data_IF_761085756436
#
_entry.id   IF_761085756436
#
_cell.length_a   1.000
_cell.length_b   1.000
_cell.length_c   1.000
_cell.angle_alpha   90.00
_cell.angle_beta   90.00
_cell.angle_gamma   90.00
#
_symmetry.space_group_name_H-M   'P 1'
#
loop_
_entity.id
_entity.type
_entity.pdbx_description
1 polymer ?
#
# COMPACT_ATOMS: atom_id res chain seq x y z
N UNK A 1 12.02 -8.57 2.91
CA UNK A 1 10.96 -8.02 2.28
C UNK A 1 10.47 -8.46 0.99
N UNK A 2 9.10 -9.47 1.21
CA UNK A 2 8.76 -10.27 0.25
C UNK A 2 8.33 -8.97 -0.84
N UNK A 3 8.77 -8.78 -2.39
CA UNK A 3 8.20 -7.69 -3.51
C UNK A 3 7.61 -8.74 -4.08
N UNK A 4 5.80 -9.22 -3.92
CA UNK A 4 5.52 -9.96 -4.63
C UNK A 4 4.14 -9.50 -4.68
N UNK A 5 3.57 -8.94 -5.54
CA UNK A 5 2.03 -8.55 -5.32
C UNK A 5 0.99 -9.14 -4.96
N UNK A 6 0.38 -9.19 -4.00
CA UNK A 6 -0.74 -9.74 -2.90
C UNK A 6 -0.01 -10.75 -1.91
N UNK A 7 1.40 -10.27 -1.84
CA UNK A 7 2.44 -11.00 -0.84
C UNK A 7 2.82 -12.97 -0.90
N UNK A 8 2.29 -12.99 -1.98
CA UNK A 8 1.88 -14.97 -2.12
C UNK A 8 3.14 -15.34 -2.88
N UNK A 9 4.55 -15.32 -1.85
CA UNK A 9 5.63 -16.08 -2.95
C UNK A 9 5.25 -17.55 -3.12
N UNK A 10 4.42 -18.11 -2.78
CA UNK A 10 3.97 -19.63 -2.99
C UNK A 10 3.03 -19.75 -4.02
N UNK A 11 2.83 -18.99 -4.21
CA UNK A 11 1.74 -18.83 -5.80
C UNK A 11 2.11 -20.04 -6.48
N UNK A 12 0.95 -20.99 -6.85
CA UNK A 12 1.10 -22.14 -7.74
C UNK A 12 -0.20 -22.10 -8.62
N UNK A 13 -0.74 -20.60 -9.23
CA UNK A 13 -1.72 -20.08 -10.22
C UNK A 13 -1.29 -18.96 -10.38
N UNK A 14 -2.18 -18.48 -11.54
CA UNK A 14 -1.91 -17.69 -12.38
C UNK A 14 -1.69 -16.19 -11.34
N UNK A 15 -1.37 -14.73 -11.71
CA UNK A 15 -1.42 -13.57 -10.38
C UNK A 15 -3.05 -13.24 -10.53
N UNK A 16 -3.48 -12.73 -11.98
CA UNK A 16 -4.63 -12.19 -12.62
C UNK A 16 -5.61 -12.75 -11.30
N UNK A 17 -5.79 -14.24 -10.83
CA UNK A 17 -6.50 -14.92 -10.02
C UNK A 17 -6.73 -14.31 -8.94
N UNK A 18 -5.56 -13.73 -8.08
CA UNK A 18 -5.50 -12.76 -6.87
C UNK A 18 -5.71 -11.32 -6.92
N UNK A 19 -5.87 -11.07 -8.11
CA UNK A 19 -6.11 -9.47 -8.86
C UNK A 19 -7.76 -9.54 -8.71
N UNK A 20 -8.08 -10.70 -9.19
CA UNK A 20 -9.57 -10.71 -9.74
C UNK A 20 -10.51 -11.22 -7.91
N UNK A 21 -9.74 -11.68 -7.42
CA UNK A 21 -10.43 -11.95 -5.94
C UNK A 21 -10.29 -10.86 -5.15
N UNK A 22 -8.87 -10.33 -5.16
CA UNK A 22 -8.77 -8.82 -4.52
C UNK A 22 -10.15 -8.04 -4.87
N UNK A 23 -10.19 -7.25 -6.67
CA UNK A 23 -10.83 -6.72 -7.06
C UNK A 23 -12.76 -7.06 -6.73
N UNK A 24 -12.93 -8.07 -6.37
CA UNK A 24 -14.52 -8.72 -5.97
C UNK A 24 -14.67 -8.33 -4.92
N UNK A 25 -13.43 -8.43 -3.94
CA UNK A 25 -13.81 -8.07 -2.23
C UNK A 25 -13.96 -6.90 -2.47
N UNK A 26 -13.47 -6.00 -2.94
CA UNK A 26 -13.62 -4.71 -2.43
C UNK A 26 -14.75 -3.97 -3.02
N UNK A 27 -15.31 -4.47 -4.28
CA UNK A 27 -16.34 -4.43 -5.25
C UNK A 27 -17.18 -3.94 -4.99
N UNK A 28 -17.84 -5.83 -4.31
CA UNK A 28 -18.65 -6.79 -3.62
C UNK A 28 -19.03 -6.62 -2.66
N UNK A 29 -18.36 -6.63 -1.53
CA UNK A 29 -18.31 -6.94 -0.52
C UNK A 29 -18.32 -5.99 0.75
N UNK A 30 -17.55 -4.98 0.27
CA UNK A 30 -17.49 -3.50 0.70
C UNK A 30 -15.95 -3.66 1.83
N UNK A 31 -15.29 -4.40 1.64
CA UNK A 31 -14.17 -4.78 2.33
C UNK A 31 -13.21 -3.07 2.10
N UNK A 32 -12.23 -2.77 3.04
CA UNK A 32 -11.73 -2.19 3.55
C UNK A 32 -9.96 -2.54 3.63
N UNK A 33 -9.26 -2.02 3.03
CA UNK A 33 -7.60 -2.30 2.90
C UNK A 33 -7.23 -1.51 3.73
N UNK A 34 -6.27 -1.81 4.70
CA UNK A 34 -5.21 -1.01 5.53
C UNK A 34 -3.89 -1.82 5.64
N UNK A 35 -3.01 -1.15 5.54
CA UNK A 35 -1.59 -1.02 5.22
C UNK A 35 -1.01 -0.59 7.17
N UNK A 36 -0.57 -1.60 7.41
CA UNK A 36 -0.05 -1.67 8.68
C UNK A 36 1.56 -1.45 8.69
N UNK A 37 2.14 -0.48 9.34
CA UNK A 37 3.97 -0.53 9.53
C UNK A 37 3.72 -0.86 10.95
N UNK A 38 4.75 -2.38 10.85
CA UNK A 38 5.21 -2.56 12.00
C UNK A 38 6.71 -2.89 12.05
N UNK A 39 7.32 -2.36 11.23
CA UNK A 39 8.63 -2.08 11.35
C UNK A 39 9.89 -0.77 11.80
N UNK A 40 10.06 0.12 10.54
CA UNK A 40 10.30 1.33 10.74
C UNK A 40 9.70 2.23 10.27
N UNK A 41 9.61 3.27 10.62
CA UNK A 41 9.30 4.62 9.77
C UNK A 41 10.32 5.67 9.78
N UNK A 42 10.65 5.68 8.65
CA UNK A 42 12.25 6.49 8.07
C UNK A 42 13.81 5.74 9.31
N UNK A 43 13.87 6.60 10.43
CA UNK A 43 15.05 6.02 11.25
C UNK A 43 14.29 4.96 12.36
N UNK A 44 13.20 5.66 12.99
CA UNK A 44 12.44 5.07 14.08
C UNK A 44 11.83 3.94 14.09
N UNK A 45 12.04 3.37 14.39
CA UNK A 45 11.32 1.39 15.12
C UNK A 45 10.12 1.82 15.80
N UNK A 46 8.61 1.59 15.11
CA UNK A 46 8.02 1.22 15.50
C UNK A 46 7.33 0.64 16.58
N UNK A 47 6.90 1.31 17.61
CA UNK A 47 6.77 -0.09 18.55
C UNK A 47 5.74 -0.65 18.85
N UNK A 48 5.57 -1.76 19.69
CA UNK A 48 4.33 -2.85 19.16
C UNK A 48 3.25 -2.34 20.03
N UNK A 49 3.63 -1.27 21.04
CA UNK A 49 2.24 -0.50 21.95
C UNK A 49 1.69 0.67 20.60
N UNK A 50 2.17 0.80 19.81
CA UNK A 50 1.55 2.10 19.11
C UNK A 50 0.81 1.16 18.09
N UNK A 51 1.21 0.08 17.49
CA UNK A 51 0.85 -1.31 16.61
C UNK A 51 -0.70 -1.43 16.74
N UNK A 52 -0.62 -1.90 18.90
CA UNK A 52 -1.63 -2.47 19.26
C UNK A 52 -2.71 -1.14 20.04
N UNK A 53 -2.30 -0.04 19.67
CA UNK A 53 -3.51 1.16 19.79
C UNK A 53 -3.65 1.27 19.00
N UNK A 54 -3.51 1.27 17.83
CA UNK A 54 -3.79 1.54 16.48
C UNK A 54 -4.59 0.57 16.00
N UNK A 55 -4.53 -1.00 16.01
CA UNK A 55 -5.85 -2.21 15.89
C UNK A 55 -6.58 -2.23 16.37
N UNK A 56 -6.30 -1.83 18.25
CA UNK A 56 -7.85 -1.28 19.17
C UNK A 56 -8.40 -0.42 18.51
N UNK A 57 -7.98 0.92 17.95
CA UNK A 57 -8.80 1.93 17.77
C UNK A 57 -9.19 1.64 16.20
N UNK A 58 -8.77 1.25 15.53
CA UNK A 58 -9.36 0.35 14.05
C UNK A 58 -10.38 -0.10 14.36
N UNK A 59 -10.62 -1.58 15.24
CA UNK A 59 -11.88 -2.33 15.58
C UNK A 59 -13.17 -1.29 16.15
N UNK A 60 -12.55 -0.12 16.83
CA UNK A 60 -13.41 0.48 17.71
C UNK A 60 -14.18 1.53 16.37
N UNK A 61 -13.60 1.71 15.54
CA UNK A 61 -13.82 2.75 14.64
C UNK A 61 -13.53 4.29 14.89
N UNK A 62 -12.51 4.23 15.90
CA UNK A 62 -11.93 5.82 16.43
C UNK A 62 -10.59 6.16 15.68
N UNK A 63 -10.41 5.54 14.56
CA UNK A 63 -9.45 6.27 14.03
C UNK A 63 -10.12 7.38 13.00
N UNK A 64 -9.32 8.30 13.21
CA UNK A 64 -9.38 9.54 12.02
C UNK A 64 -8.32 9.43 10.84
N UNK A 65 -8.80 9.12 9.72
CA UNK A 65 -8.46 9.07 8.48
C UNK A 65 -7.39 10.52 7.84
N UNK A 66 -6.51 10.89 7.27
CA UNK A 66 -6.09 12.22 6.95
C UNK A 66 -5.81 11.83 5.33
N UNK A 67 -6.06 12.83 4.25
CA UNK A 67 -5.24 12.52 2.80
C UNK A 67 -3.69 12.50 3.04
N UNK A 68 -3.15 11.29 2.37
CA UNK A 68 -2.13 11.23 1.98
C UNK A 68 -1.36 12.24 1.18
N UNK A 69 -1.43 13.57 1.58
CA UNK A 69 -0.53 14.54 0.73
C UNK A 69 -1.47 14.95 -0.81
N UNK A 70 -0.80 14.70 -1.55
CA UNK A 70 -1.88 14.79 -2.67
C UNK A 70 -2.00 13.37 -4.20
N UNK A 71 -1.34 12.32 -3.06
CA UNK A 71 -1.99 11.12 -3.63
C UNK A 71 -3.08 10.53 -3.61
N UNK A 72 -3.82 10.32 -4.55
CA UNK A 72 -5.40 10.02 -4.80
C UNK A 72 -5.64 8.74 -4.01
N UNK A 73 -6.94 9.07 -3.13
CA UNK A 73 -7.32 7.13 -3.17
C UNK A 73 -6.01 7.05 -1.77
N UNK A 74 -5.37 7.57 -1.14
CA UNK A 74 -4.46 7.28 0.01
C UNK A 74 -4.38 8.15 1.14
N UNK A 75 -5.17 7.36 2.24
CA UNK A 75 -5.56 7.95 3.26
C UNK A 75 -3.88 7.68 4.26
N UNK A 76 -3.72 8.55 5.31
CA UNK A 76 -3.35 7.73 6.91
C UNK A 76 -3.81 8.00 7.98
N UNK A 77 -3.54 7.30 9.14
CA UNK A 77 -3.58 8.02 10.34
C UNK A 77 -2.64 8.54 10.85
N UNK A 78 -2.41 10.11 11.48
CA UNK A 78 -1.01 10.58 12.46
C UNK A 78 -1.20 10.12 13.75
N UNK A 79 0.31 9.96 13.42
CA UNK A 79 0.56 8.88 14.83
C UNK A 79 1.67 9.83 15.32
N UNK A 80 1.67 10.26 16.43
CA UNK A 80 2.72 11.54 16.91
C UNK A 80 3.88 10.62 17.13
N UNK A 81 4.76 11.87 16.65
CA UNK A 81 5.96 10.94 16.32
C UNK A 81 6.85 10.10 15.33
N UNK A 82 5.55 9.70 14.34
CA UNK A 82 5.31 9.12 13.16
C UNK A 82 5.02 9.65 11.88
N UNK A 83 4.67 10.87 12.09
CA UNK A 83 4.21 12.08 10.74
C UNK A 83 4.95 12.19 9.73
N UNK A 84 4.28 11.62 8.47
CA UNK A 84 5.09 12.07 7.76
C UNK A 84 5.43 13.25 7.17
N UNK A 85 6.98 13.36 6.45
CA UNK A 85 7.40 14.33 6.86
C UNK A 85 7.26 15.11 5.43
N UNK A 86 5.77 15.96 5.13
CA UNK A 86 5.69 16.23 3.70
C UNK A 86 6.25 17.47 3.01
N UNK A 87 6.78 18.33 4.02
CA UNK A 87 7.26 19.48 3.20
C UNK A 87 8.93 19.20 3.02
N UNK A 88 9.71 17.99 3.43
CA UNK A 88 11.00 17.26 3.44
C UNK A 88 11.01 17.04 1.96
N UNK A 89 11.48 17.40 1.07
CA UNK A 89 11.64 17.34 -0.49
C UNK A 89 12.35 15.86 -1.13
N UNK A 90 13.26 15.34 -0.10
CA UNK A 90 14.17 14.24 -0.32
C UNK A 90 12.71 13.05 0.02
N UNK A 91 12.01 13.17 0.85
CA UNK A 91 10.81 12.49 1.31
C UNK A 91 10.14 12.11 0.49
N UNK A 92 9.69 13.14 -0.75
CA UNK A 92 9.12 13.10 -2.25
C UNK A 92 9.59 12.40 -3.29
N UNK A 93 11.04 12.44 -2.88
CA UNK A 93 11.58 11.67 -4.09
C UNK A 93 11.85 10.49 -3.74
N UNK A 94 12.02 9.85 -2.53
CA UNK A 94 12.00 8.38 -2.26
C UNK A 94 10.67 7.79 -1.88
N UNK A 95 9.23 8.93 -2.36
CA UNK A 95 7.91 7.94 -2.42
C UNK A 95 8.08 7.88 -3.97
N UNK A 96 8.65 8.57 -4.74
CA UNK A 96 8.56 8.86 -6.21
C UNK A 96 9.19 7.78 -6.73
N UNK A 97 10.22 7.61 -6.13
CA UNK A 97 11.39 6.29 -6.32
C UNK A 97 10.42 5.19 -6.06
N UNK A 98 9.90 5.05 -5.08
CA UNK A 98 9.19 3.66 -4.65
C UNK A 98 7.94 3.63 -5.50
N UNK A 99 6.81 4.31 -6.11
CA UNK A 99 6.59 4.45 -6.70
C UNK A 99 6.53 4.01 -8.08
N UNK A 100 8.10 4.72 -8.73
CA UNK A 100 8.46 4.52 -9.94
C UNK A 100 9.19 2.59 -9.90
N UNK A 101 9.66 1.91 -8.96
CA UNK A 101 10.09 0.70 -8.92
C UNK A 101 8.67 -0.40 -8.84
N UNK A 102 7.75 0.05 -7.99
CA UNK A 102 6.26 -0.82 -8.02
C UNK A 102 5.91 -0.89 -9.95
N UNK A 103 5.72 0.32 -10.45
CA UNK A 103 5.31 0.47 -11.99
C UNK A 103 6.43 -0.29 -12.44
N UNK A 104 7.60 -0.61 -12.50
CA UNK A 104 8.68 -0.70 -13.45
C UNK A 104 8.19 -2.68 -13.25
N UNK A 105 8.58 -2.50 -11.58
CA UNK A 105 7.57 -4.37 -11.60
C UNK A 105 6.75 -5.01 -12.34
N UNK A 106 5.21 -3.96 -11.98
CA UNK A 106 4.27 -4.41 -12.44
C UNK A 106 4.19 -4.38 -14.02
N UNK A 107 4.83 -3.74 -14.63
CA UNK A 107 4.79 -3.53 -15.92
C UNK A 107 5.72 -4.96 -16.76
N UNK A 108 6.70 -5.18 -16.03
CA UNK A 108 7.28 -6.32 -16.53
C UNK A 108 6.27 -7.82 -16.28
N UNK A 109 5.37 -8.04 -15.76
CA UNK A 109 4.57 -8.41 -15.11
C UNK A 109 3.34 -8.74 -16.36
N UNK A 110 3.09 -7.76 -17.03
CA UNK A 110 2.13 -7.60 -18.18
C UNK A 110 2.64 -8.39 -19.29
N UNK A 111 1.63 -9.02 -20.01
CA UNK A 111 2.76 -9.76 -21.15
C UNK A 111 3.20 -11.08 -21.04
N UNK A 112 3.00 -11.80 -20.03
CA UNK A 112 3.33 -12.91 -19.89
C UNK A 112 1.89 -14.10 -19.17
N UNK A 113 2.06 -14.92 -19.41
CA UNK A 113 1.18 -16.31 -18.68
C UNK A 113 0.47 -15.83 -17.30
N UNK A 114 1.10 -15.25 -16.33
CA UNK A 114 0.61 -14.51 -14.99
C UNK A 114 0.19 -13.14 -15.11
N UNK A 115 -0.43 -12.47 -16.21
CA UNK A 115 -0.83 -11.31 -16.70
C UNK A 115 -1.45 -10.05 -15.48
N UNK A 116 -1.17 -9.36 -14.28
CA UNK A 116 -1.68 -8.35 -14.20
C UNK A 116 -2.64 -7.31 -15.44
N UNK A 117 -3.71 -6.79 -15.68
CA UNK A 117 -4.29 -6.13 -16.53
C UNK A 117 -3.88 -4.50 -16.26
N UNK A 118 -3.89 -4.30 -17.30
CA UNK A 118 -3.29 -2.98 -17.77
C UNK A 118 -3.43 -1.64 -16.56
N UNK A 119 -4.77 -1.92 -16.07
CA UNK A 119 -5.29 -1.25 -15.52
C UNK A 119 -4.93 -0.70 -14.06
N UNK A 120 -3.99 -1.78 -13.66
CA UNK A 120 -3.37 -1.86 -12.30
C UNK A 120 -2.44 -0.65 -12.52
N UNK A 121 -1.62 -0.76 -13.43
CA UNK A 121 -0.47 0.36 -14.35
C UNK A 121 -0.64 1.22 -14.32
N UNK A 122 -2.02 2.00 -15.50
CA UNK A 122 -2.86 3.07 -15.05
C UNK A 122 -2.80 3.60 -13.42
N UNK A 123 -3.66 2.84 -12.71
CA UNK A 123 -3.48 3.46 -11.46
C UNK A 123 -2.44 3.87 -10.59
N UNK A 124 -1.01 3.05 -10.72
CA UNK A 124 -0.05 3.29 -10.29
C UNK A 124 0.45 4.72 -11.06
N UNK A 125 0.41 4.67 -12.27
CA UNK A 125 0.94 6.17 -13.12
C UNK A 125 -0.09 7.49 -12.12
N UNK A 126 -1.33 7.41 -11.50
CA UNK A 126 -1.69 8.46 -10.98
C UNK A 126 -0.92 8.71 -9.54
N UNK A 127 0.26 8.04 -9.04
CA UNK A 127 0.91 8.19 -7.81
C UNK A 127 2.11 8.43 -8.34
N UNK A 128 2.77 8.71 -9.11
CA UNK A 128 3.70 8.80 -9.90
C UNK A 128 3.67 10.65 -10.32
#
# INVERSE_FOLDING_TARGET
LVIEPYANPFRTYPLVRDYESYKKLFSECGVECYIMNTGFFLDNKVPKEVTLDLLERLVEGTLEFKPFYKYPNLEYVEVPGFEPPFQVREYHHQLHKAFEFRYDYVEKLIGHKNELPEEVLEVLKTLM
#
